data_IF_481224377913
#
_entry.id   IF_481224377913
#
_cell.length_a   1.000
_cell.length_b   1.000
_cell.length_c   1.000
_cell.angle_alpha   90.00
_cell.angle_beta   90.00
_cell.angle_gamma   90.00
#
_symmetry.space_group_name_H-M   'P 1'
#
loop_
_entity.id
_entity.type
_entity.pdbx_description
1 polymer ?
#
# COMPACT_ATOMS: atom_id res chain seq x y z
N UNK A 1 -16.44 -33.76 -35.88
CA UNK A 1 -15.50 -33.04 -35.89
C UNK A 1 -15.60 -31.68 -35.71
N UNK A 2 -17.01 -31.06 -36.84
CA UNK A 2 -17.43 -29.54 -36.45
C UNK A 2 -16.84 -28.84 -35.13
N UNK A 3 -17.79 -29.14 -34.20
CA UNK A 3 -17.82 -28.51 -32.97
C UNK A 3 -16.68 -28.47 -31.79
N UNK A 4 -16.00 -29.98 -32.21
CA UNK A 4 -14.36 -29.57 -31.58
C UNK A 4 -13.19 -28.32 -31.98
N UNK A 5 -13.42 -28.13 -32.71
CA UNK A 5 -12.76 -26.80 -33.89
C UNK A 5 -13.03 -25.51 -33.09
N UNK A 6 -14.78 -25.54 -32.75
CA UNK A 6 -15.28 -24.38 -32.31
C UNK A 6 -15.07 -24.11 -31.08
N UNK A 7 -14.52 -25.33 -30.15
CA UNK A 7 -14.87 -25.52 -28.95
C UNK A 7 -13.33 -24.70 -28.11
N UNK A 8 -12.21 -25.05 -29.33
CA UNK A 8 -10.74 -24.95 -29.38
C UNK A 8 -10.22 -23.61 -29.48
N UNK A 9 -10.98 -23.11 -30.74
CA UNK A 9 -11.13 -21.40 -31.06
C UNK A 9 -11.79 -20.67 -29.67
N UNK A 10 -13.05 -20.61 -29.18
CA UNK A 10 -13.41 -20.04 -27.78
C UNK A 10 -12.61 -19.95 -26.74
N UNK A 11 -11.93 -21.20 -26.57
CA UNK A 11 -10.94 -21.18 -25.02
C UNK A 11 -9.59 -20.83 -25.20
N UNK A 12 -8.70 -20.15 -26.91
CA UNK A 12 -7.89 -19.48 -27.25
C UNK A 12 -7.98 -18.70 -27.10
N UNK A 13 -9.60 -17.61 -27.22
CA UNK A 13 -10.15 -16.61 -27.31
C UNK A 13 -9.92 -16.29 -25.88
N UNK A 14 -10.32 -16.66 -24.71
CA UNK A 14 -10.24 -16.53 -23.32
C UNK A 14 -9.14 -15.97 -22.42
N UNK A 15 -7.95 -16.73 -23.24
CA UNK A 15 -6.45 -16.75 -22.67
C UNK A 15 -5.95 -15.81 -23.04
N UNK A 16 -6.43 -14.97 -24.69
CA UNK A 16 -6.01 -13.68 -25.21
C UNK A 16 -5.96 -12.33 -24.41
N UNK A 17 -6.71 -12.34 -23.65
CA UNK A 17 -7.00 -11.03 -22.74
C UNK A 17 -6.28 -11.31 -21.50
N UNK A 18 -4.83 -11.21 -21.38
CA UNK A 18 -4.48 -10.51 -19.94
C UNK A 18 -4.75 -9.55 -19.34
N UNK A 19 -5.90 -9.01 -19.24
CA UNK A 19 -5.84 -7.90 -18.29
C UNK A 19 -5.01 -7.59 -17.29
N UNK A 20 -3.79 -6.94 -17.41
CA UNK A 20 -2.64 -6.62 -16.95
C UNK A 20 -2.99 -6.59 -15.32
N UNK A 21 -3.10 -6.97 -14.51
CA UNK A 21 -3.04 -6.71 -13.16
C UNK A 21 -2.21 -5.96 -12.83
N UNK A 22 -2.08 -4.33 -12.66
CA UNK A 22 -1.28 -3.87 -12.66
C UNK A 22 -1.06 -3.87 -11.45
N UNK A 23 0.43 -4.00 -11.11
CA UNK A 23 0.63 -4.06 -9.68
C UNK A 23 1.23 -2.62 -9.51
N UNK A 24 0.91 -2.33 -8.37
CA UNK A 24 1.60 -0.66 -8.11
C UNK A 24 3.26 -0.55 -7.89
N UNK A 25 4.10 -0.40 -8.86
CA UNK A 25 5.52 -0.67 -9.08
C UNK A 25 6.07 0.92 -7.95
N UNK A 26 5.65 1.84 -8.00
CA UNK A 26 6.80 3.09 -8.10
C UNK A 26 5.90 3.89 -6.72
N UNK A 27 6.80 4.55 -6.38
CA UNK A 27 6.46 5.38 -4.74
C UNK A 27 5.10 6.64 -5.02
N UNK A 28 5.42 7.04 -6.96
CA UNK A 28 4.42 8.04 -7.84
C UNK A 28 3.08 7.17 -7.85
N UNK A 29 2.79 6.49 -8.43
CA UNK A 29 1.86 5.57 -8.94
C UNK A 29 0.75 5.44 -7.49
N UNK A 30 1.63 4.88 -6.55
CA UNK A 30 0.83 4.59 -4.76
C UNK A 30 0.30 6.02 -4.58
N UNK A 31 1.46 7.06 -4.52
CA UNK A 31 1.11 8.44 -4.33
C UNK A 31 0.12 9.36 -4.45
N UNK A 32 -0.39 8.81 -6.22
CA UNK A 32 -1.15 9.24 -6.75
C UNK A 32 -2.51 8.77 -6.86
N UNK A 33 -2.45 7.48 -6.11
CA UNK A 33 -3.83 6.37 -6.10
C UNK A 33 -4.27 6.44 -4.56
N UNK A 34 -3.42 7.41 -3.34
CA UNK A 34 -3.81 7.44 -2.11
C UNK A 34 -4.64 9.17 -2.04
N UNK A 35 -3.56 10.14 -2.69
CA UNK A 35 -4.51 10.98 -3.01
C UNK A 35 -5.78 11.24 -3.33
N UNK A 36 -6.30 10.00 -4.47
CA UNK A 36 -7.63 10.09 -4.61
C UNK A 36 -8.52 10.00 -3.66
N UNK A 37 -8.20 8.75 -2.49
CA UNK A 37 -8.62 8.21 -1.22
C UNK A 37 -8.80 9.26 -0.50
N UNK A 38 -7.92 10.38 -0.38
CA UNK A 38 -8.03 11.61 0.54
C UNK A 38 -9.32 12.64 -0.48
N UNK A 39 -9.53 12.44 -1.39
CA UNK A 39 -10.44 13.31 -2.54
C UNK A 39 -11.90 12.53 -2.23
N UNK A 40 -11.81 11.56 -1.95
CA UNK A 40 -12.70 11.05 -1.74
C UNK A 40 -13.57 10.98 -0.83
N UNK A 41 -12.55 11.44 0.49
CA UNK A 41 -13.24 11.57 1.61
C UNK A 41 -13.51 12.61 2.06
N UNK A 42 -13.02 13.83 1.56
CA UNK A 42 -13.34 14.68 1.84
C UNK A 42 -14.68 15.47 1.22
N UNK A 43 -15.26 15.09 0.01
CA UNK A 43 -15.88 14.60 -0.42
C UNK A 43 -17.71 13.80 0.51
N UNK A 44 -16.93 13.09 1.38
CA UNK A 44 -18.16 12.40 1.73
C UNK A 44 -18.45 12.67 3.53
N UNK A 45 -18.09 13.88 4.00
CA UNK A 45 -18.34 13.80 5.19
C UNK A 45 -17.96 12.91 6.20
N UNK A 46 -18.16 12.79 8.05
CA UNK A 46 -17.29 12.25 8.93
C UNK A 46 -17.74 10.62 8.56
N UNK A 47 -18.56 9.88 7.75
CA UNK A 47 -18.41 8.46 7.17
C UNK A 47 -16.90 8.22 7.04
N UNK A 48 -16.73 7.09 7.52
CA UNK A 48 -15.25 6.46 6.40
C UNK A 48 -16.26 5.44 5.45
N UNK A 49 -16.68 6.13 4.26
CA UNK A 49 -16.68 5.49 3.12
C UNK A 49 -15.30 4.37 2.69
N UNK A 50 -16.04 3.28 2.29
CA UNK A 50 -15.61 2.44 1.25
C UNK A 50 -15.05 3.15 0.00
N UNK A 51 -13.49 3.49 -0.37
CA UNK A 51 -13.00 3.69 -1.64
C UNK A 51 -14.01 3.64 -2.73
N UNK A 52 -14.52 4.53 -3.76
CA UNK A 52 -15.37 3.92 -4.70
C UNK A 52 -14.70 3.97 -5.63
N UNK A 53 -13.49 4.46 -6.34
CA UNK A 53 -12.38 4.86 -7.58
C UNK A 53 -11.38 3.25 -7.26
N UNK A 54 -10.85 3.34 -8.59
CA UNK A 54 -9.64 1.56 -8.15
C UNK A 54 -8.35 2.23 -7.44
N UNK A 55 -8.06 3.55 -7.84
CA UNK A 55 -6.57 4.18 -7.36
C UNK A 55 -7.29 4.20 -6.12
N UNK A 56 -8.46 5.02 -5.54
CA UNK A 56 -8.61 4.60 -3.80
C UNK A 56 -8.77 2.85 -3.46
N UNK A 57 -9.38 2.18 -3.97
CA UNK A 57 -9.13 0.84 -3.44
C UNK A 57 -7.96 0.07 -3.54
N UNK A 58 -6.46 0.69 -4.62
CA UNK A 58 -5.07 0.02 -4.70
C UNK A 58 -4.35 0.87 -3.50
N UNK A 59 -4.86 1.87 -3.53
CA UNK A 59 -3.98 2.59 -2.08
C UNK A 59 -4.35 2.15 -0.68
N UNK A 60 -5.66 1.38 -0.62
CA UNK A 60 -6.35 1.25 0.93
C UNK A 60 -6.05 -0.27 0.67
N UNK A 61 -5.75 -1.22 0.04
CA UNK A 61 -5.69 -2.43 -0.02
C UNK A 61 -4.10 -2.78 0.33
N UNK A 62 -3.21 -1.97 -0.55
CA UNK A 62 -1.34 -1.28 0.04
C UNK A 62 -1.21 -1.56 0.97
N UNK A 63 -2.14 -0.11 1.67
CA UNK A 63 -1.77 0.02 2.91
C UNK A 63 -2.11 -0.62 3.99
N UNK A 64 -3.08 -1.45 4.05
CA UNK A 64 -3.65 -3.03 4.49
C UNK A 64 -2.65 -3.71 5.05
N UNK A 65 -2.11 -3.94 3.46
CA UNK A 65 -0.93 -4.72 3.52
C UNK A 65 0.59 -4.56 4.19
N UNK A 66 0.73 -3.16 4.18
CA UNK A 66 1.69 -2.60 4.97
C UNK A 66 1.26 -2.59 6.29
N UNK A 67 0.62 -2.10 7.07
CA UNK A 67 -0.35 -2.60 8.22
C UNK A 67 0.06 -3.94 8.85
N UNK A 68 0.07 -5.04 7.94
CA UNK A 68 0.19 -6.36 8.60
C UNK A 68 1.53 -6.47 8.49
N UNK A 69 2.53 -5.73 7.74
CA UNK A 69 3.62 -6.22 7.79
C UNK A 69 4.50 -5.55 9.11
N UNK A 70 3.33 -4.63 9.53
CA UNK A 70 4.09 -3.61 10.55
C UNK A 70 4.13 -4.31 11.85
N UNK A 71 3.51 -5.56 12.19
CA UNK A 71 3.29 -6.05 13.19
C UNK A 71 4.25 -7.35 12.86
N UNK A 72 4.92 -7.62 12.05
CA UNK A 72 5.59 -8.81 11.91
C UNK A 72 7.21 -8.56 12.80
N UNK A 73 7.91 -9.36 13.25
CA UNK A 73 8.78 -9.86 14.48
C UNK A 73 9.71 -10.30 13.72
N UNK A 74 10.99 -10.32 13.95
CA UNK A 74 12.33 -11.44 13.32
C UNK A 74 12.46 -12.01 14.60
N UNK A 75 13.13 -12.99 14.52
CA UNK A 75 13.40 -13.61 15.77
C UNK A 75 14.55 -13.27 16.80
N UNK A 76 14.72 -12.11 17.03
CA UNK A 76 15.11 -11.50 17.79
C UNK A 76 13.91 -10.22 18.13
N UNK A 77 12.70 -10.55 18.13
CA UNK A 77 11.76 -9.48 18.76
C UNK A 77 11.50 -8.18 18.02
N UNK A 78 12.45 -7.90 16.83
CA UNK A 78 12.32 -6.60 16.58
C UNK A 78 11.37 -6.53 15.19
N UNK A 79 10.60 -5.27 15.20
CA UNK A 79 9.51 -4.86 14.16
C UNK A 79 10.51 -5.26 12.48
N UNK A 80 9.82 -5.67 11.81
CA UNK A 80 10.81 -6.27 10.48
C UNK A 80 10.45 -5.09 9.45
N UNK A 81 9.96 -4.50 9.29
CA UNK A 81 10.37 -3.09 9.07
C UNK A 81 10.33 -1.51 9.30
N UNK A 82 11.28 -1.90 10.93
CA UNK A 82 11.94 -1.07 11.69
C UNK A 82 10.73 0.25 12.48
N UNK A 83 9.38 0.08 12.14
CA UNK A 83 8.49 1.39 12.38
C UNK A 83 7.48 0.37 13.73
N UNK A 84 7.44 1.22 14.70
CA UNK A 84 6.42 0.78 15.78
C UNK A 84 5.03 1.71 15.74
N UNK A 85 4.32 1.81 14.88
CA UNK A 85 2.87 1.82 15.01
C UNK A 85 2.00 1.46 16.12
N UNK A 86 1.17 2.14 16.69
CA UNK A 86 0.61 1.85 18.27
C UNK A 86 -0.09 1.20 17.49
N UNK A 87 -0.88 0.17 18.24
CA UNK A 87 -1.80 -0.72 17.82
C UNK A 87 -2.93 -0.27 17.49
N UNK A 88 -3.43 0.70 17.67
CA UNK A 88 -4.99 1.64 17.41
C UNK A 88 -4.84 2.36 16.50
N UNK A 89 -3.78 2.22 15.53
CA UNK A 89 -3.24 3.15 14.20
C UNK A 89 -4.10 2.52 13.13
N UNK A 90 -4.84 3.23 12.50
CA UNK A 90 -5.72 3.16 11.31
C UNK A 90 -4.95 3.02 9.92
N UNK A 91 -5.40 2.18 9.22
CA UNK A 91 -4.86 2.81 7.71
C UNK A 91 -4.69 3.90 7.01
N UNK A 92 -5.57 4.54 7.60
CA UNK A 92 -5.65 6.15 7.23
C UNK A 92 -4.99 6.81 7.74
N UNK A 93 -4.47 6.47 9.29
CA UNK A 93 -3.08 7.20 9.84
C UNK A 93 -2.04 7.15 8.79
N UNK A 94 -1.55 5.20 8.49
CA UNK A 94 -0.46 4.98 7.69
C UNK A 94 -0.62 5.63 6.39
N UNK A 95 -2.04 6.03 5.58
CA UNK A 95 -1.88 6.89 4.27
C UNK A 95 -1.19 8.53 4.26
N UNK A 96 -2.05 9.11 5.50
CA UNK A 96 -1.56 10.57 6.21
C UNK A 96 0.00 10.36 6.29
N UNK A 97 0.55 9.58 6.93
CA UNK A 97 1.89 9.58 7.42
C UNK A 97 2.83 8.97 5.69
N UNK A 98 2.33 8.45 5.19
CA UNK A 98 3.23 7.88 3.81
C UNK A 98 3.09 9.71 2.65
N UNK A 99 1.30 9.93 2.66
CA UNK A 99 1.34 11.20 1.56
C UNK A 99 1.93 12.54 2.39
N UNK A 100 2.21 12.50 4.03
CA UNK A 100 2.75 14.11 4.40
C UNK A 100 4.57 13.75 3.99
N UNK A 101 5.11 12.27 4.21
CA UNK A 101 6.09 11.86 3.71
C UNK A 101 6.73 12.39 2.15
N UNK A 102 6.12 11.66 1.10
CA UNK A 102 6.19 12.12 0.10
C UNK A 102 6.08 13.52 -0.51
N UNK A 103 5.29 14.90 0.21
CA UNK A 103 5.13 15.85 -0.32
C UNK A 103 6.81 16.26 0.15
N UNK A 104 7.31 16.26 1.10
CA UNK A 104 8.79 16.77 1.70
C UNK A 104 9.90 15.91 1.30
N UNK A 105 9.62 14.37 0.35
CA UNK A 105 10.27 13.69 -0.41
C UNK A 105 10.30 13.53 -1.71
N UNK A 106 10.01 14.80 -2.62
CA UNK A 106 9.42 14.65 -3.91
C UNK A 106 10.56 13.45 -4.75
N UNK A 107 12.09 13.50 -4.43
CA UNK A 107 13.10 12.41 -5.38
C UNK A 107 12.74 11.42 -5.31
N UNK A 108 12.37 11.04 -4.05
CA UNK A 108 11.74 9.48 -3.65
C UNK A 108 10.48 8.92 -4.27
N UNK A 109 10.15 9.41 -4.89
CA UNK A 109 8.78 8.98 -5.62
C UNK A 109 8.53 8.48 -6.62
N UNK A 110 10.59 8.60 -7.51
CA UNK A 110 10.65 7.81 -8.59
C UNK A 110 11.12 6.53 -8.33
N UNK A 111 11.53 6.40 -6.78
CA UNK A 111 11.36 4.90 -6.12
C UNK A 111 10.86 3.55 -6.24
N UNK A 112 10.82 2.70 -5.09
CA UNK A 112 9.98 1.79 -5.29
C UNK A 112 8.97 1.84 -4.14
N UNK A 113 7.73 1.54 -4.76
CA UNK A 113 6.41 1.85 -3.82
C UNK A 113 6.84 1.23 -2.08
N UNK A 114 6.68 0.21 -1.75
CA UNK A 114 6.97 0.15 -0.31
C UNK A 114 8.48 0.25 0.49
N UNK A 115 9.62 0.62 -0.37
CA UNK A 115 10.61 1.34 0.08
C UNK A 115 10.45 2.56 0.72
N UNK A 116 9.37 3.61 -0.05
CA UNK A 116 8.84 4.95 -0.03
C UNK A 116 7.89 4.74 1.67
N UNK A 117 6.90 3.74 1.32
CA UNK A 117 6.57 3.60 2.68
C UNK A 117 7.27 3.27 4.03
N UNK A 118 8.04 2.24 3.85
CA UNK A 118 8.54 2.13 5.09
C UNK A 118 9.02 3.15 5.55
N UNK A 119 9.98 3.93 4.64
CA UNK A 119 10.59 4.97 5.49
C UNK A 119 9.39 6.42 6.06
N UNK A 120 8.60 6.27 5.33
CA UNK A 120 7.43 6.88 5.76
C UNK A 120 7.11 6.70 7.34
N UNK A 121 6.80 5.41 7.41
CA UNK A 121 6.43 4.56 8.23
C UNK A 121 7.35 4.80 9.77
N UNK A 122 9.05 4.96 9.37
CA UNK A 122 9.84 4.87 10.49
C UNK A 122 10.30 5.76 10.64
N UNK A 123 9.81 7.35 10.04
CA UNK A 123 10.08 8.39 10.23
C UNK A 123 8.46 8.98 11.42
N UNK A 124 7.26 8.71 10.82
CA UNK A 124 6.28 8.97 11.73
C UNK A 124 5.90 8.18 12.91
N UNK A 125 6.44 6.76 12.75
CA UNK A 125 5.98 5.86 13.65
C UNK A 125 7.47 5.30 14.51
N UNK A 126 8.65 6.13 14.59
CA UNK A 126 10.00 5.25 14.77
C UNK A 126 9.82 4.40 16.26
N UNK A 127 10.41 3.41 16.03
CA UNK A 127 10.89 2.38 17.46
C UNK A 127 11.35 2.66 18.61
N UNK A 128 10.43 3.20 19.74
CA UNK A 128 11.69 3.75 21.18
C UNK A 128 12.69 3.17 21.03
N UNK A 129 13.80 3.10 21.29
CA UNK A 129 14.99 2.13 21.41
C UNK A 129 14.76 2.47 22.74
N UNK A 130 14.97 1.02 23.33
CA UNK A 130 14.66 0.91 24.92
C UNK A 130 15.79 1.44 25.15
N UNK A 131 15.82 1.95 26.76
CA UNK A 131 16.95 2.05 27.22
C UNK A 131 18.02 1.03 27.11
N UNK A 132 19.24 0.99 26.76
CA UNK A 132 20.57 0.16 26.13
C UNK A 132 20.60 -0.75 27.22
N UNK A 133 20.32 -1.80 27.19
CA UNK A 133 21.57 -2.70 28.16
C UNK A 133 22.81 -2.38 27.27
N UNK A 134 23.25 -1.34 28.44
CA UNK A 134 24.82 -1.55 28.30
C UNK A 134 25.08 -3.21 28.35
N UNK A 135 26.41 -3.78 27.75
CA UNK A 135 27.26 -4.84 28.02
C UNK A 135 28.28 -4.22 28.12
#
# INVERSE_FOLDING_TARGET
MRYALALLAALTALLAHPDKARAIDSAQELWNACQELERDREGSGKDVLIPNSKEALLCWGYMQAMQDLSVLVDQHGRRVIGACPPEETTSLALIHAFLVYARSHASELKGNAAAAVIKALQESFPCRQGPGRAH
#
